data_IF_928355322400
#
_entry.id   IF_928355322400
#
_cell.length_a   1.000
_cell.length_b   1.000
_cell.length_c   1.000
_cell.angle_alpha   90.00
_cell.angle_beta   90.00
_cell.angle_gamma   90.00
#
_symmetry.space_group_name_H-M   'P 1'
#
loop_
_entity.id
_entity.type
_entity.pdbx_description
1 polymer ?
#
# COMPACT_ATOMS: atom_id res chain seq x y z
N UNK A 1 3.27 18.65 5.50
CA UNK A 1 2.95 17.24 5.95
C UNK A 1 4.34 16.35 5.64
N UNK A 2 4.03 15.51 6.33
CA UNK A 2 5.09 14.51 6.12
C UNK A 2 4.50 13.40 6.29
N UNK A 3 4.15 12.44 4.57
CA UNK A 3 3.71 11.12 4.60
C UNK A 3 4.96 10.23 4.28
N UNK A 4 4.78 9.03 4.81
CA UNK A 4 5.41 7.71 4.61
C UNK A 4 4.74 6.47 3.65
N UNK A 5 5.24 6.30 2.79
CA UNK A 5 5.32 5.31 1.97
C UNK A 5 5.83 3.80 2.10
N UNK A 6 5.24 2.52 2.01
CA UNK A 6 6.00 1.26 2.45
C UNK A 6 5.23 0.82 1.39
N UNK A 7 5.99 -0.21 0.11
CA UNK A 7 5.51 -0.87 -0.69
C UNK A 7 6.84 -1.15 -1.56
N UNK A 8 5.65 -2.01 -2.71
CA UNK A 8 7.33 -2.49 -3.44
C UNK A 8 7.21 -2.07 -5.20
N UNK A 9 7.26 -2.38 -6.46
CA UNK A 9 7.46 -2.25 -7.57
C UNK A 9 6.53 -0.87 -7.78
N UNK A 10 5.13 -1.14 -7.27
CA UNK A 10 4.32 -0.46 -7.80
C UNK A 10 3.96 1.21 -6.76
N UNK A 11 4.94 1.11 -5.92
CA UNK A 11 4.63 2.16 -5.05
C UNK A 11 6.38 2.82 -5.33
N UNK A 12 7.58 2.05 -5.87
CA UNK A 12 8.70 2.42 -6.56
C UNK A 12 8.26 3.42 -7.51
N UNK A 13 7.57 2.45 -8.94
CA UNK A 13 6.75 3.39 -9.77
C UNK A 13 7.94 2.96 -11.10
N UNK A 14 7.37 3.93 -12.53
CA UNK A 14 8.19 3.69 -13.58
C UNK A 14 9.53 4.11 -13.37
N UNK A 15 10.33 3.96 -13.19
CA UNK A 15 11.80 4.57 -13.47
C UNK A 15 12.03 5.10 -11.87
N UNK A 16 11.51 4.85 -10.97
CA UNK A 16 11.37 5.60 -9.31
C UNK A 16 10.29 6.93 -9.04
N UNK A 17 9.87 6.88 -10.15
CA UNK A 17 8.72 7.69 -10.42
C UNK A 17 7.19 7.08 -10.91
N UNK A 18 6.03 8.04 -9.26
CA UNK A 18 4.84 7.07 -9.28
C UNK A 18 4.29 8.38 -8.45
N UNK A 19 2.91 7.66 -7.69
CA UNK A 19 1.50 8.75 -6.88
C UNK A 19 2.27 9.34 -6.04
N UNK A 20 3.93 9.15 -5.62
CA UNK A 20 4.43 10.02 -4.55
C UNK A 20 5.00 10.78 -5.11
N UNK A 21 5.64 10.77 -6.40
CA UNK A 21 6.29 11.83 -6.45
C UNK A 21 5.52 13.16 -7.53
N UNK A 22 4.19 12.47 -8.29
CA UNK A 22 3.13 13.35 -8.48
C UNK A 22 2.36 14.04 -7.30
N UNK A 23 2.54 13.16 -6.04
CA UNK A 23 2.22 13.97 -4.85
C UNK A 23 2.56 15.16 -4.33
N UNK A 24 4.07 14.58 -4.21
CA UNK A 24 4.79 15.91 -3.89
C UNK A 24 4.72 17.08 -4.88
N UNK A 25 5.25 16.95 -6.07
CA UNK A 25 4.77 17.92 -6.87
C UNK A 25 3.71 18.36 -6.84
N UNK A 26 2.99 17.64 -6.72
CA UNK A 26 1.02 18.84 -6.33
C UNK A 26 0.77 19.44 -5.77
N UNK A 27 1.52 18.95 -3.94
CA UNK A 27 0.72 19.05 -2.82
C UNK A 27 1.89 19.82 -1.92
N UNK A 28 3.09 19.74 -2.93
CA UNK A 28 4.34 20.27 -1.93
C UNK A 28 4.52 19.39 -0.64
N UNK A 29 4.37 18.18 -0.12
CA UNK A 29 4.28 17.41 0.48
C UNK A 29 5.71 16.72 0.93
N UNK A 30 5.87 16.51 1.91
CA UNK A 30 7.01 15.69 2.57
C UNK A 30 6.98 14.09 1.99
N UNK A 31 7.34 13.52 1.58
CA UNK A 31 7.19 12.27 0.95
C UNK A 31 8.25 11.40 1.07
N UNK A 32 7.77 10.54 2.19
CA UNK A 32 9.32 9.55 2.63
C UNK A 32 8.99 8.24 1.41
N UNK A 33 9.90 7.51 0.93
CA UNK A 33 9.03 6.57 0.25
C UNK A 33 10.08 5.44 0.69
N UNK A 34 9.73 4.36 0.99
CA UNK A 34 10.25 3.16 1.74
C UNK A 34 9.82 1.48 0.21
N UNK A 35 10.54 1.80 -0.50
CA UNK A 35 9.61 1.16 -1.93
C UNK A 35 10.65 0.18 -2.65
N UNK A 36 10.75 -0.84 -2.21
CA UNK A 36 11.62 -1.82 -3.33
C UNK A 36 10.81 -2.75 -4.01
N UNK A 37 11.25 -2.99 -5.28
CA UNK A 37 10.59 -3.74 -6.54
C UNK A 37 10.65 -5.28 -6.29
N UNK A 38 9.57 -6.01 -6.02
CA UNK A 38 9.84 -7.44 -6.13
C UNK A 38 9.79 -8.34 -4.22
N UNK A 39 9.50 -6.97 -3.58
CA UNK A 39 9.57 -7.45 -1.91
C UNK A 39 7.85 -7.82 -1.80
N UNK A 40 7.72 -8.52 -0.78
CA UNK A 40 6.52 -8.79 -0.68
C UNK A 40 6.28 -8.00 1.23
N UNK A 41 4.99 -8.10 1.61
CA UNK A 41 4.20 -7.87 2.90
C UNK A 41 4.73 -8.52 3.77
N UNK A 42 4.82 -10.18 3.29
CA UNK A 42 5.30 -11.04 4.91
C UNK A 42 6.60 -11.37 4.41
N UNK A 43 6.65 -11.27 5.74
CA UNK A 43 8.82 -10.96 6.55
C UNK A 43 9.03 -12.36 5.73
N UNK A 44 9.44 -12.98 4.61
CA UNK A 44 9.91 -14.12 4.15
C UNK A 44 11.25 -13.47 3.12
N UNK A 45 11.86 -12.56 3.89
CA UNK A 45 13.19 -12.48 2.75
C UNK A 45 13.72 -10.65 4.01
N UNK A 46 15.01 -10.48 3.62
CA UNK A 46 15.07 -8.99 4.49
C UNK A 46 15.24 -7.80 3.43
N UNK A 47 14.19 -7.52 2.30
CA UNK A 47 13.46 -6.78 1.71
C UNK A 47 11.87 -6.70 2.11
N UNK A 48 11.31 -7.64 3.05
CA UNK A 48 9.93 -7.84 3.12
C UNK A 48 9.66 -6.14 3.63
N UNK A 49 8.65 -6.07 3.16
CA UNK A 49 7.47 -4.66 3.90
C UNK A 49 7.82 -4.21 5.60
N UNK A 50 7.75 -5.77 6.41
CA UNK A 50 7.93 -6.09 7.60
C UNK A 50 9.43 -5.28 7.99
N UNK A 51 10.35 -5.94 7.54
CA UNK A 51 12.18 -5.77 7.86
C UNK A 51 12.26 -4.36 7.11
N UNK A 52 11.68 -3.77 6.20
CA UNK A 52 11.97 -2.42 6.27
C UNK A 52 11.90 -1.58 7.32
N UNK A 53 10.70 -2.01 7.27
CA UNK A 53 9.96 -1.17 8.27
C UNK A 53 10.39 -1.11 9.82
N UNK A 54 11.22 -2.10 10.12
CA UNK A 54 11.67 -2.58 11.32
C UNK A 54 13.40 -1.47 11.16
N UNK A 55 13.78 -1.60 10.16
CA UNK A 55 14.95 -0.88 9.70
C UNK A 55 14.99 0.78 9.51
N UNK A 56 13.79 1.40 9.20
CA UNK A 56 13.57 2.28 9.18
C UNK A 56 13.05 3.34 9.39
N UNK A 57 11.83 2.57 10.37
CA UNK A 57 10.83 3.34 11.72
C UNK A 57 11.29 4.17 12.43
N UNK A 58 12.61 3.96 13.12
CA UNK A 58 13.05 4.79 14.29
C UNK A 58 14.30 5.90 13.36
N UNK A 59 14.20 5.99 12.40
CA UNK A 59 14.82 6.82 11.79
C UNK A 59 14.01 7.96 11.11
N UNK A 60 13.05 8.31 11.33
CA UNK A 60 11.68 9.14 10.74
C UNK A 60 11.11 9.36 12.43
N UNK A 61 11.53 11.01 13.09
CA UNK A 61 10.87 11.28 13.97
C UNK A 61 9.48 11.99 13.90
N UNK A 62 8.93 11.56 13.05
CA UNK A 62 7.98 12.45 12.33
C UNK A 62 6.96 11.76 11.55
N UNK A 63 5.84 11.59 11.11
CA UNK A 63 4.78 11.04 10.19
C UNK A 63 3.10 11.58 10.61
N UNK A 64 2.74 12.06 9.50
CA UNK A 64 1.55 12.69 9.64
C UNK A 64 0.55 12.00 9.22
N UNK A 65 0.84 10.82 8.07
CA UNK A 65 0.31 9.94 7.45
C UNK A 65 1.02 8.65 7.19
N UNK A 66 0.59 7.32 7.26
CA UNK A 66 1.41 6.35 6.62
C UNK A 66 0.49 5.73 6.11
N UNK A 67 1.65 5.29 4.36
CA UNK A 67 0.66 4.68 3.70
C UNK A 67 0.99 3.35 3.23
N UNK A 68 0.50 2.13 3.36
CA UNK A 68 1.22 1.11 2.86
C UNK A 68 0.57 -0.04 1.30
N UNK A 69 1.32 -0.27 0.84
CA UNK A 69 0.78 -0.88 -0.32
C UNK A 69 0.15 -2.23 -0.06
N UNK A 70 -0.76 -2.60 -0.28
CA UNK A 70 -1.29 -4.09 -0.31
C UNK A 70 -0.39 -4.78 -1.57
N UNK A 71 0.46 -5.87 -1.22
CA UNK A 71 1.47 -6.42 -2.02
C UNK A 71 1.08 -7.34 -3.16
N UNK A 72 0.85 -7.21 -4.18
CA UNK A 72 0.94 -7.62 -5.32
C UNK A 72 1.97 -9.52 -5.38
N UNK A 73 2.88 -8.75 -4.75
CA UNK A 73 3.96 -10.01 -5.09
C UNK A 73 3.49 -11.04 -4.08
N UNK A 74 2.84 -11.22 -3.24
CA UNK A 74 2.14 -11.99 -2.19
C UNK A 74 1.52 -13.03 -2.76
N UNK A 75 0.52 -12.25 -3.34
CA UNK A 75 -0.40 -12.74 -4.73
C UNK A 75 0.54 -13.81 -5.41
N UNK A 76 1.18 -13.43 -6.19
CA UNK A 76 2.03 -13.93 -7.32
C UNK A 76 2.68 -15.15 -7.07
N UNK A 77 2.97 -15.14 -5.63
CA UNK A 77 4.11 -15.86 -4.95
C UNK A 77 3.40 -17.27 -4.21
N UNK A 78 1.58 -16.41 -4.56
CA UNK A 78 0.97 -17.74 -3.15
C UNK A 78 1.58 -17.67 -1.98
N UNK A 79 1.90 -16.57 -1.34
CA UNK A 79 1.87 -16.80 0.40
C UNK A 79 1.04 -17.00 0.74
N UNK A 80 1.17 -17.70 2.12
CA UNK A 80 -0.03 -17.88 2.85
C UNK A 80 -1.03 -16.51 3.30
N UNK A 81 -1.78 -16.51 3.10
CA UNK A 81 -3.39 -15.61 3.63
C UNK A 81 -3.04 -15.26 5.20
N UNK A 82 -2.68 -16.29 6.06
CA UNK A 82 -2.97 -16.33 7.50
C UNK A 82 -4.41 -15.96 8.12
N UNK A 83 -4.69 -15.73 9.44
CA UNK A 83 -5.92 -15.31 10.06
C UNK A 83 -5.52 -14.31 10.81
N UNK A 84 -6.59 -14.12 10.99
CA UNK A 84 -6.83 -12.47 11.84
C UNK A 84 -6.42 -12.67 13.60
N UNK A 85 -5.51 -12.34 13.86
CA UNK A 85 -5.36 -12.40 15.60
C UNK A 85 -6.94 -11.91 15.98
N UNK A 86 -6.89 -12.63 17.22
CA UNK A 86 -8.08 -12.52 18.30
C UNK A 86 -7.07 -11.37 19.01
N UNK A 87 -5.82 -11.38 19.30
CA UNK A 87 -5.13 -10.51 19.92
C UNK A 87 -4.77 -9.36 19.40
N UNK A 88 -4.16 -8.50 20.32
CA UNK A 88 -3.10 -6.93 19.86
C UNK A 88 -1.98 -7.19 20.51
N UNK A 89 -1.49 -8.14 20.75
CA UNK A 89 -0.32 -8.25 20.95
C UNK A 89 0.71 -8.36 19.74
N UNK A 90 1.91 -7.77 19.71
CA UNK A 90 2.57 -7.68 18.54
C UNK A 90 3.70 -8.97 18.31
N UNK A 91 3.46 -10.04 19.92
CA UNK A 91 4.28 -11.40 19.61
C UNK A 91 3.52 -12.36 18.97
N UNK A 92 2.13 -12.03 18.73
CA UNK A 92 1.21 -13.18 18.46
C UNK A 92 0.94 -13.34 16.95
N UNK A 93 1.87 -12.14 16.35
CA UNK A 93 1.29 -12.50 14.44
C UNK A 93 2.31 -12.91 13.77
N UNK A 94 1.95 -13.87 12.93
CA UNK A 94 2.33 -14.58 12.00
C UNK A 94 3.15 -13.86 11.10
N UNK A 95 4.05 -13.13 11.12
CA UNK A 95 4.68 -11.73 10.36
C UNK A 95 5.05 -12.52 9.00
N UNK A 96 4.77 -13.89 8.91
CA UNK A 96 5.44 -15.11 7.73
C UNK A 96 4.24 -15.19 6.80
N UNK A 97 3.22 -14.73 7.18
CA UNK A 97 1.80 -14.51 6.44
C UNK A 97 1.42 -12.63 6.28
N UNK A 98 0.73 -12.98 5.12
CA UNK A 98 -0.19 -11.77 4.35
C UNK A 98 -0.96 -10.91 5.49
N UNK A 99 -1.83 -11.66 6.60
CA UNK A 99 -2.27 -10.86 7.31
C UNK A 99 -1.39 -10.54 8.45
N UNK A 100 -1.02 -11.69 9.21
CA UNK A 100 0.18 -10.98 10.35
C UNK A 100 1.23 -10.29 10.12
N UNK A 101 1.79 -9.76 8.69
CA UNK A 101 2.72 -8.98 8.23
C UNK A 101 1.71 -7.63 8.36
N UNK A 102 0.61 -7.85 7.72
CA UNK A 102 -0.47 -6.38 8.07
C UNK A 102 -0.78 -5.87 9.22
N UNK A 103 -0.81 -6.77 10.40
CA UNK A 103 -1.13 -6.81 12.08
C UNK A 103 -0.08 -5.92 12.64
N UNK A 104 1.23 -6.87 11.99
CA UNK A 104 2.78 -6.09 12.59
C UNK A 104 2.73 -4.57 12.37
N UNK A 105 2.32 -4.12 10.98
CA UNK A 105 3.02 -3.09 10.27
C UNK A 105 1.99 -2.35 11.32
N UNK A 106 0.14 -2.21 11.40
CA UNK A 106 -0.85 -1.71 11.88
C UNK A 106 -0.15 -1.13 13.49
N UNK A 107 0.24 -2.16 13.78
CA UNK A 107 0.35 -2.25 15.46
C UNK A 107 1.98 -1.09 15.95
N UNK A 108 2.75 -1.70 14.59
CA UNK A 108 4.21 -1.00 14.98
C UNK A 108 4.33 0.74 14.55
N UNK A 109 3.44 0.93 13.81
CA UNK A 109 3.05 2.54 13.13
C UNK A 109 2.15 3.49 14.55
N UNK A 110 1.44 2.54 14.82
CA UNK A 110 0.22 2.80 15.92
C UNK A 110 1.37 3.50 17.18
N UNK A 111 2.24 2.68 17.42
CA UNK A 111 3.25 2.52 18.62
C UNK A 111 4.03 3.76 18.52
N UNK A 112 4.41 3.83 17.08
CA UNK A 112 5.14 5.00 17.12
C UNK A 112 5.07 6.03 16.49
N UNK A 113 3.86 6.39 15.83
CA UNK A 113 3.63 7.94 15.34
C UNK A 113 1.98 8.29 15.88
N UNK A 114 1.33 6.97 16.11
CA UNK A 114 -0.02 7.05 16.06
C UNK A 114 -1.19 7.83 15.07
N UNK A 115 -0.57 8.18 14.08
CA UNK A 115 -1.49 8.65 12.89
C UNK A 115 -2.07 8.37 12.07
N UNK A 116 -2.75 8.40 11.30
CA UNK A 116 -3.98 8.31 10.31
C UNK A 116 -2.77 7.16 9.36
N UNK A 117 -3.73 5.80 9.07
CA UNK A 117 -2.72 4.98 8.49
C UNK A 117 -4.01 4.64 6.85
N UNK A 118 -3.34 4.11 6.37
CA UNK A 118 -4.30 3.77 4.92
C UNK A 118 -2.79 2.85 4.38
N UNK A 119 -3.85 1.72 3.93
CA UNK A 119 -3.61 0.83 3.14
C UNK A 119 -4.16 0.99 1.42
N UNK A 120 -3.60 0.89 0.65
CA UNK A 120 -3.69 0.60 -1.04
C UNK A 120 -3.57 -0.16 -1.76
N UNK A 121 -4.68 -0.43 -2.37
CA UNK A 121 -4.63 -2.18 -3.64
C UNK A 121 -4.45 -1.27 -5.20
N UNK A 122 -3.75 -2.65 -5.21
CA UNK A 122 -4.40 -2.23 -6.66
C UNK A 122 -5.18 -2.28 -7.71
N UNK A 123 -5.11 -1.90 -9.01
CA UNK A 123 -6.38 -1.59 -9.67
C UNK A 123 -6.62 -3.01 -10.20
N UNK A 124 -7.79 -3.19 -10.64
CA UNK A 124 -8.45 -4.62 -10.82
C UNK A 124 -7.30 -5.46 -12.02
N UNK A 125 -7.39 -6.75 -11.52
CA UNK A 125 -6.28 -7.57 -12.17
C UNK A 125 -7.32 -9.08 -11.80
N UNK A 126 -7.37 -10.14 -13.13
CA UNK A 126 -7.90 -10.99 -12.49
C UNK A 126 -6.43 -12.00 -11.99
N UNK A 127 -6.65 -12.25 -11.23
CA UNK A 127 -6.20 -12.83 -10.05
C UNK A 127 -6.91 -13.18 -8.86
N UNK A 128 -7.04 -14.41 -8.37
CA UNK A 128 -7.97 -14.93 -7.25
C UNK A 128 -7.47 -14.85 -5.95
N UNK A 129 -5.57 -14.75 -5.64
CA UNK A 129 -5.29 -14.70 -4.39
C UNK A 129 -5.45 -13.19 -4.20
N UNK A 130 -5.10 -12.16 -5.01
CA UNK A 130 -5.01 -10.64 -4.28
C UNK A 130 -6.66 -10.63 -4.41
N UNK A 131 -7.22 -10.91 -4.59
CA UNK A 131 -8.79 -10.91 -4.40
C UNK A 131 -9.21 -11.38 -2.93
N UNK A 132 -8.61 -12.50 -2.79
CA UNK A 132 -7.98 -13.10 -1.23
C UNK A 132 -7.56 -12.18 -0.36
N UNK A 133 -6.66 -11.21 -0.22
CA UNK A 133 -5.85 -10.54 0.26
C UNK A 133 -6.81 -9.16 0.24
N UNK A 134 -7.62 -8.36 -0.60
CA UNK A 134 -8.35 -7.17 -0.75
C UNK A 134 -9.44 -7.98 0.22
N UNK A 135 -10.24 -8.93 0.41
CA UNK A 135 -11.39 -9.72 1.11
C UNK A 135 -10.92 -9.17 2.49
N UNK A 136 -9.59 -9.64 2.85
CA UNK A 136 -9.24 -9.73 3.91
C UNK A 136 -8.38 -8.13 4.49
N UNK A 137 -8.24 -7.88 3.65
CA UNK A 137 -8.10 -6.18 3.88
C UNK A 137 -9.43 -5.48 4.97
N UNK A 138 -10.17 -5.32 3.96
CA UNK A 138 -11.69 -4.81 4.51
C UNK A 138 -12.31 -5.70 5.83
N UNK A 139 -11.75 -6.99 6.33
CA UNK A 139 -12.34 -8.01 7.35
C UNK A 139 -11.16 -7.51 8.54
N UNK A 140 -10.13 -6.52 8.42
CA UNK A 140 -9.04 -6.27 8.82
C UNK A 140 -9.42 -4.65 9.29
N UNK A 141 -9.95 -4.30 8.47
CA UNK A 141 -10.32 -2.82 8.92
C UNK A 141 -11.89 -2.63 9.67
N UNK A 142 -12.14 -3.63 9.69
CA UNK A 142 -13.18 -3.89 11.04
C UNK A 142 -12.58 -4.22 12.31
N UNK A 143 -11.45 -4.72 12.34
CA UNK A 143 -10.62 -4.68 13.77
C UNK A 143 -9.69 -3.31 14.36
N UNK A 144 -9.17 -3.00 12.67
CA UNK A 144 -7.84 -2.09 12.99
C UNK A 144 -8.56 -0.58 12.68
N UNK A 145 -8.37 0.50 12.89
CA UNK A 145 -8.68 1.89 12.27
C UNK A 145 -7.84 2.37 11.89
N UNK A 146 -8.08 2.03 10.47
CA UNK A 146 -7.05 2.59 9.01
C UNK A 146 -7.98 2.69 7.70
N UNK A 147 -7.65 3.41 7.21
CA UNK A 147 -8.37 3.31 5.80
C UNK A 147 -8.21 2.84 4.22
N UNK A 148 -8.83 2.63 3.44
CA UNK A 148 -8.44 2.23 2.32
C UNK A 148 -8.61 2.99 1.22
N UNK A 149 -7.80 3.35 0.38
CA UNK A 149 -8.14 3.20 -0.96
C UNK A 149 -8.00 2.70 -1.87
N UNK A 150 -9.01 2.01 -1.75
CA UNK A 150 -9.41 0.75 -2.69
C UNK A 150 -9.55 1.28 -4.37
N UNK A 151 -8.47 0.77 -4.84
CA UNK A 151 -8.52 0.83 -6.78
C UNK A 151 -9.13 -0.10 -7.54
N UNK A 152 -8.56 -0.98 -6.75
CA UNK A 152 -9.62 -2.72 -6.89
C UNK A 152 -10.98 -2.52 -7.20
N UNK A 153 -11.82 -2.41 -6.31
CA UNK A 153 -13.54 -2.12 -6.17
C UNK A 153 -14.03 -0.83 -7.00
N UNK A 154 -12.80 0.11 -6.92
CA UNK A 154 -13.27 1.64 -7.23
C UNK A 154 -13.95 1.39 -9.41
N UNK A 155 -15.25 1.50 -9.15
CA UNK A 155 -15.82 1.54 -10.43
C UNK A 155 -15.42 2.42 -11.66
N UNK A 156 -14.88 3.44 -11.00
CA UNK A 156 -14.94 4.80 -11.60
C UNK A 156 -13.04 4.38 -12.45
N UNK A 157 -12.32 3.21 -11.43
CA UNK A 157 -10.66 2.58 -12.28
C UNK A 157 -11.12 1.85 -12.78
N UNK A 158 -12.58 0.74 -12.60
CA UNK A 158 -12.52 -0.39 -13.35
C UNK A 158 -12.90 0.05 -15.02
N UNK A 159 -14.00 1.31 -14.94
CA UNK A 159 -14.43 1.54 -16.22
C UNK A 159 -13.65 2.61 -17.24
N UNK A 160 -12.30 2.61 -16.92
CA UNK A 160 -11.36 2.59 -17.97
C UNK A 160 -11.78 2.30 -19.14
N UNK A 161 -10.96 2.81 -20.38
CA UNK A 161 -11.72 1.89 -21.59
C UNK A 161 -9.97 1.26 -22.27
N UNK A 162 -9.78 0.54 -22.81
CA UNK A 162 -9.21 -0.36 -23.31
C UNK A 162 -7.59 0.57 -23.88
N UNK A 163 -8.04 1.19 -24.56
CA UNK A 163 -7.28 2.70 -25.54
C UNK A 163 -6.40 3.25 -24.43
N UNK A 164 -6.87 4.13 -23.13
CA UNK A 164 -6.84 4.72 -21.92
C UNK A 164 -5.56 3.50 -21.05
N UNK A 165 -6.52 2.21 -21.03
CA UNK A 165 -5.86 1.77 -20.29
C UNK A 165 -4.37 0.83 -20.97
N UNK A 166 -3.56 1.08 -22.25
CA UNK A 166 -2.98 0.13 -22.99
C UNK A 166 -1.97 1.76 -22.78
N UNK A 167 -2.34 3.02 -22.46
CA UNK A 167 -1.62 3.92 -22.53
C UNK A 167 -1.02 4.25 -21.47
N UNK A 168 -1.60 3.63 -20.26
CA UNK A 168 -0.93 4.00 -19.11
C UNK A 168 -0.54 2.74 -18.00
N UNK A 169 -0.74 1.53 -18.70
CA UNK A 169 -0.34 0.17 -18.32
C UNK A 169 1.20 -0.08 -18.84
N UNK A 170 2.40 -0.48 -18.30
CA UNK A 170 3.16 -1.55 -18.88
C UNK A 170 2.58 -2.75 -18.61
N UNK A 171 2.16 -3.58 -17.81
CA UNK A 171 1.24 -4.98 -17.87
C UNK A 171 0.37 -4.96 -16.45
N UNK A 172 -0.38 -5.75 -16.26
CA UNK A 172 -1.49 -5.68 -15.92
C UNK A 172 -1.47 -5.01 -14.11
N UNK A 173 -0.29 -4.76 -13.44
CA UNK A 173 0.22 -4.92 -12.21
C UNK A 173 0.67 -3.10 -12.46
N UNK A 174 1.37 -2.71 -13.38
CA UNK A 174 2.20 -1.77 -13.39
C UNK A 174 1.95 -0.48 -14.27
N UNK A 175 1.50 0.40 -13.28
CA UNK A 175 1.85 1.88 -14.27
C UNK A 175 2.67 2.44 -14.65
N UNK A 176 2.72 3.17 -15.83
CA UNK A 176 3.78 4.00 -16.88
C UNK A 176 3.70 4.95 -15.53
N UNK A 177 4.64 5.94 -15.49
CA UNK A 177 4.51 7.33 -15.54
C UNK A 177 3.41 8.48 -16.03
N UNK A 178 2.94 7.85 -17.17
CA UNK A 178 1.58 8.89 -17.60
C UNK A 178 0.26 8.25 -16.78
N UNK A 179 0.31 7.13 -16.68
CA UNK A 179 -0.67 6.42 -15.91
C UNK A 179 -0.20 6.85 -14.12
N UNK A 180 0.43 6.70 -13.65
CA UNK A 180 0.67 7.75 -12.35
C UNK A 180 0.05 9.23 -12.47
N UNK A 181 0.58 9.97 -13.28
CA UNK A 181 0.36 11.19 -13.42
C UNK A 181 -1.44 11.56 -13.95
N UNK A 182 -2.04 10.67 -14.68
CA UNK A 182 -3.08 10.86 -15.27
C UNK A 182 -4.15 10.56 -14.58
N UNK A 183 -4.19 9.04 -13.96
CA UNK A 183 -4.97 8.37 -13.51
C UNK A 183 -5.34 7.82 -12.04
N UNK A 184 -3.95 7.45 -11.62
CA UNK A 184 -3.96 7.03 -9.92
C UNK A 184 -3.42 7.71 -9.10
N UNK A 185 -2.23 9.08 -9.84
CA UNK A 185 -1.94 10.05 -8.66
C UNK A 185 -3.39 11.14 -8.26
N UNK A 186 -4.21 11.48 -9.55
CA UNK A 186 -5.25 12.63 -9.12
C UNK A 186 -6.12 11.47 -8.10
N UNK A 187 -6.11 10.45 -7.98
CA UNK A 187 -7.04 9.83 -7.03
C UNK A 187 -6.22 9.51 -5.59
N UNK A 188 -4.94 9.58 -5.68
CA UNK A 188 -4.40 9.53 -4.53
C UNK A 188 -4.36 10.63 -3.48
N UNK A 189 -4.12 11.74 -4.59
CA UNK A 189 -4.35 13.00 -3.91
C UNK A 189 -5.87 13.54 -3.18
N UNK A 190 -6.87 13.09 -4.21
CA UNK A 190 -8.54 12.98 -3.56
C UNK A 190 -8.68 12.34 -2.48
N UNK A 191 -8.37 10.85 -2.11
CA UNK A 191 -8.71 10.03 -1.19
C UNK A 191 -7.70 10.60 0.07
N UNK A 192 -6.53 10.96 -0.09
CA UNK A 192 -5.29 11.69 1.15
C UNK A 192 -5.90 12.88 1.56
N UNK A 193 -6.46 13.43 0.81
CA UNK A 193 -7.46 15.28 0.59
C UNK A 193 -8.67 14.75 1.76
N UNK A 194 -9.60 13.85 1.38
CA UNK A 194 -10.78 13.38 2.28
C UNK A 194 -9.82 13.31 4.00
N UNK A 195 -8.94 11.97 3.86
CA UNK A 195 -8.69 11.38 4.87
C UNK A 195 -8.01 12.05 6.00
N UNK A 196 -7.62 13.71 5.45
CA UNK A 196 -7.32 14.69 6.34
C UNK A 196 -7.61 15.69 6.28
N UNK A 197 -8.91 15.71 6.18
CA UNK A 197 -9.53 16.70 5.88
C UNK A 197 -9.01 17.73 5.65
N UNK A 198 -8.60 17.73 4.32
CA UNK A 198 -8.14 19.11 3.64
C UNK A 198 -8.89 19.32 2.43
#
# INVERSE_FOLDING_TARGET
MKIVFLGSSVTYGDDGWSMCEYIRETMEWDIVKWAVPGTTLADISEGSYVSRLKQHIDTQNQCDCFVCQLSTNDAAKELPLGEISDSKDIGDYNISTVIGAIEYIISRVTEKWNCPMVFYTGTYMENKNYQKMVDALFELHKKWNFEIIDLWNNPQMRAIDLERYNRYMMDPVHPNKLGYREWWGPEFVKNLKRLLNM
#
